data_IF_437695417667
#
_entry.id   IF_437695417667
#
_cell.length_a   1.000
_cell.length_b   1.000
_cell.length_c   1.000
_cell.angle_alpha   90.00
_cell.angle_beta   90.00
_cell.angle_gamma   90.00
#
_symmetry.space_group_name_H-M   'P 1'
#
loop_
_entity.id
_entity.type
_entity.pdbx_description
1 polymer ?
#
# COMPACT_ATOMS: atom_id res chain seq x y z
N UNK A 1 16.19 -21.52 -7.52
CA UNK A 1 15.05 -20.73 -8.05
C UNK A 1 14.03 -21.22 -8.06
N UNK A 2 12.93 -21.04 -7.47
CA UNK A 2 11.35 -21.45 -7.67
C UNK A 2 10.86 -20.19 -8.09
N UNK A 3 9.98 -20.76 -9.64
CA UNK A 3 9.69 -19.66 -10.39
C UNK A 3 8.75 -19.26 -9.90
N UNK A 4 7.96 -18.30 -9.43
CA UNK A 4 6.87 -17.65 -9.07
C UNK A 4 5.79 -17.58 -10.06
N UNK A 5 4.99 -18.77 -9.66
CA UNK A 5 3.74 -18.83 -11.08
C UNK A 5 2.45 -18.67 -10.15
N UNK A 6 1.89 -17.77 -10.29
CA UNK A 6 0.31 -17.25 -9.72
C UNK A 6 -0.54 -18.41 -9.78
N UNK A 7 -1.22 -19.30 -8.38
CA UNK A 7 -1.37 -20.61 -8.73
C UNK A 7 -2.99 -20.56 -9.09
N UNK A 8 -3.44 -20.66 -10.59
CA UNK A 8 -4.64 -20.47 -10.97
C UNK A 8 -5.64 -21.67 -10.67
N UNK A 9 -6.59 -21.21 -10.33
CA UNK A 9 -7.02 -22.80 -10.05
C UNK A 9 -8.47 -22.70 -11.36
N UNK A 10 -7.61 -23.64 -12.03
CA UNK A 10 -8.50 -24.50 -13.18
C UNK A 10 -9.92 -25.13 -13.05
N UNK A 11 -9.45 -26.43 -11.97
CA UNK A 11 -10.69 -26.81 -11.38
C UNK A 11 -11.80 -25.74 -10.70
N UNK A 12 -11.57 -24.65 -9.92
CA UNK A 12 -12.86 -24.05 -9.74
C UNK A 12 -13.41 -23.22 -11.22
N UNK A 13 -12.55 -22.85 -11.56
CA UNK A 13 -13.26 -22.35 -12.79
C UNK A 13 -13.85 -23.11 -13.78
N UNK A 14 -13.20 -23.98 -14.16
CA UNK A 14 -13.82 -25.26 -15.01
C UNK A 14 -15.14 -25.72 -14.58
N UNK A 15 -15.43 -25.79 -13.04
CA UNK A 15 -16.66 -26.24 -12.25
C UNK A 15 -17.34 -25.24 -12.43
N UNK A 16 -17.31 -23.81 -12.34
CA UNK A 16 -18.25 -23.32 -12.64
C UNK A 16 -19.00 -22.35 -13.65
N UNK A 17 -17.35 -22.49 -15.03
CA UNK A 17 -18.26 -22.49 -16.48
C UNK A 17 -19.63 -23.75 -16.28
N UNK A 18 -18.88 -24.75 -16.07
CA UNK A 18 -19.29 -26.15 -16.17
C UNK A 18 -21.17 -26.16 -15.31
N UNK A 19 -21.24 -24.91 -14.52
CA UNK A 19 -22.23 -25.02 -13.65
C UNK A 19 -23.62 -23.99 -14.33
N UNK A 20 -22.93 -23.00 -14.44
CA UNK A 20 -23.14 -21.88 -15.39
C UNK A 20 -23.89 -22.25 -16.88
N UNK A 21 -22.73 -22.51 -17.93
CA UNK A 21 -23.71 -23.24 -19.22
C UNK A 21 -24.95 -24.71 -18.59
N UNK A 22 -24.82 -25.18 -17.75
CA UNK A 22 -25.93 -26.28 -17.29
C UNK A 22 -27.31 -25.16 -16.96
N UNK A 23 -26.96 -24.17 -16.10
CA UNK A 23 -27.91 -23.48 -15.83
C UNK A 23 -28.67 -22.50 -17.12
N UNK A 24 -27.98 -21.98 -17.93
CA UNK A 24 -28.35 -21.28 -19.00
C UNK A 24 -28.66 -22.34 -19.96
N UNK A 25 -28.84 -23.79 -19.85
CA UNK A 25 -29.25 -25.06 -20.88
C UNK A 25 -28.34 -25.07 -21.92
N UNK A 26 -27.36 -24.56 -22.51
CA UNK A 26 -26.61 -24.57 -23.36
C UNK A 26 -25.56 -25.75 -23.51
N UNK A 27 -25.26 -26.26 -24.84
CA UNK A 27 -24.43 -27.57 -24.62
C UNK A 27 -22.87 -27.06 -24.90
N UNK A 28 -22.31 -27.89 -24.43
CA UNK A 28 -20.39 -27.79 -24.72
C UNK A 28 -20.35 -27.32 -26.12
N UNK A 29 -20.91 -28.31 -26.83
CA UNK A 29 -21.12 -28.21 -28.59
C UNK A 29 -21.14 -26.35 -28.88
N UNK A 30 -22.25 -26.13 -28.28
CA UNK A 30 -22.60 -24.86 -28.57
C UNK A 30 -22.15 -23.71 -27.67
N UNK A 31 -21.84 -24.05 -26.63
CA UNK A 31 -20.51 -23.06 -25.84
C UNK A 31 -19.16 -22.89 -26.89
N UNK A 32 -18.89 -23.77 -27.40
CA UNK A 32 -17.81 -23.85 -27.90
C UNK A 32 -17.95 -23.18 -29.62
N UNK A 33 -18.89 -23.69 -30.20
CA UNK A 33 -18.91 -23.12 -31.28
C UNK A 33 -18.99 -21.47 -31.60
N UNK A 34 -18.21 -21.52 -33.25
CA UNK A 34 -17.03 -20.44 -33.53
C UNK A 34 -15.66 -19.90 -32.63
N UNK A 35 -15.40 -20.43 -31.22
CA UNK A 35 -14.25 -20.15 -31.01
C UNK A 35 -13.00 -20.80 -30.57
N UNK A 36 -14.36 -22.66 -30.47
CA UNK A 36 -12.71 -23.69 -30.22
C UNK A 36 -13.84 -24.88 -30.17
N UNK A 37 -13.13 -26.15 -29.83
CA UNK A 37 -13.82 -27.46 -30.04
C UNK A 37 -14.28 -27.52 -28.58
N UNK A 38 -15.61 -28.28 -29.30
CA UNK A 38 -16.71 -28.86 -27.57
C UNK A 38 -15.62 -29.59 -27.19
N UNK A 39 -14.42 -30.26 -27.77
CA UNK A 39 -13.47 -30.94 -26.65
C UNK A 39 -12.77 -29.91 -25.64
N UNK A 40 -12.05 -29.29 -26.20
CA UNK A 40 -11.57 -27.62 -25.33
C UNK A 40 -12.41 -27.11 -24.16
N UNK A 41 -13.64 -27.39 -24.30
CA UNK A 41 -14.57 -26.82 -23.52
C UNK A 41 -14.72 -27.63 -22.41
N UNK A 42 -15.14 -29.15 -22.94
CA UNK A 42 -14.65 -30.29 -21.73
C UNK A 42 -13.43 -30.22 -21.03
N UNK A 43 -12.10 -29.90 -21.67
CA UNK A 43 -11.16 -29.55 -21.40
C UNK A 43 -11.03 -28.66 -20.38
N UNK A 44 -11.51 -27.76 -20.45
CA UNK A 44 -11.82 -26.57 -19.71
C UNK A 44 -12.66 -26.84 -18.34
N UNK A 45 -13.79 -27.30 -18.82
CA UNK A 45 -14.96 -27.73 -17.72
C UNK A 45 -14.28 -28.87 -16.72
N UNK A 46 -13.51 -29.55 -16.88
CA UNK A 46 -12.68 -30.46 -16.05
C UNK A 46 -11.49 -29.81 -15.49
N UNK A 47 -11.17 -28.48 -15.44
CA UNK A 47 -9.91 -28.13 -15.10
C UNK A 47 -8.74 -28.97 -15.47
N UNK A 48 -8.37 -29.31 -16.49
CA UNK A 48 -7.26 -29.75 -17.76
C UNK A 48 -6.29 -29.15 -18.21
N UNK A 49 -7.14 -27.65 -18.54
CA UNK A 49 -6.03 -26.65 -18.63
C UNK A 49 -6.87 -25.13 -18.85
N UNK A 50 -6.19 -23.91 -18.80
CA UNK A 50 -6.90 -22.98 -19.06
C UNK A 50 -6.81 -22.16 -20.43
N UNK A 51 -8.10 -21.65 -20.33
CA UNK A 51 -8.61 -20.95 -21.69
C UNK A 51 -7.81 -19.65 -21.97
N UNK A 52 -7.60 -19.17 -23.03
CA UNK A 52 -6.96 -18.88 -23.46
C UNK A 52 -7.98 -17.00 -23.04
N UNK A 53 -7.24 -15.51 -23.26
CA UNK A 53 -8.04 -14.18 -22.52
C UNK A 53 -9.19 -14.46 -23.78
N UNK A 54 -9.25 -14.79 -25.10
CA UNK A 54 -10.08 -14.83 -26.34
C UNK A 54 -11.56 -15.53 -25.74
N UNK A 55 -10.58 -16.84 -25.57
CA UNK A 55 -11.98 -18.17 -25.11
C UNK A 55 -12.78 -17.57 -24.28
N UNK A 56 -11.55 -17.13 -22.76
CA UNK A 56 -12.84 -16.55 -21.78
C UNK A 56 -13.63 -15.51 -21.86
N UNK A 57 -13.22 -14.69 -22.29
CA UNK A 57 -13.85 -13.01 -22.66
C UNK A 57 -15.14 -13.80 -23.69
N UNK A 58 -15.08 -14.70 -24.47
CA UNK A 58 -16.21 -15.33 -25.55
C UNK A 58 -16.91 -15.48 -24.83
N UNK A 59 -16.75 -16.84 -23.49
CA UNK A 59 -17.50 -17.57 -22.58
C UNK A 59 -18.17 -17.14 -21.72
N UNK A 60 -17.57 -15.89 -21.01
CA UNK A 60 -18.31 -14.61 -20.21
C UNK A 60 -19.29 -14.56 -20.72
N UNK A 61 -19.44 -13.35 -21.98
CA UNK A 61 -20.78 -13.34 -22.99
C UNK A 61 -21.70 -13.82 -22.64
N UNK A 62 -21.18 -15.55 -23.14
CA UNK A 62 -22.18 -16.33 -23.41
C UNK A 62 -22.95 -16.79 -22.27
N UNK A 63 -22.15 -16.71 -21.28
CA UNK A 63 -22.73 -17.25 -20.38
C UNK A 63 -23.38 -15.89 -19.11
N UNK A 64 -23.44 -15.19 -19.95
CA UNK A 64 -24.08 -13.90 -19.37
C UNK A 64 -23.63 -13.75 -17.78
N UNK A 65 -22.18 -13.77 -17.63
CA UNK A 65 -21.59 -13.29 -16.61
C UNK A 65 -20.54 -12.07 -17.06
N UNK A 66 -19.89 -11.45 -15.93
CA UNK A 66 -18.87 -10.62 -16.30
C UNK A 66 -17.33 -11.29 -16.68
N UNK A 67 -16.53 -10.82 -17.52
CA UNK A 67 -15.46 -11.80 -17.50
C UNK A 67 -14.30 -11.57 -16.02
N UNK A 68 -14.30 -10.44 -15.35
CA UNK A 68 -14.48 -10.44 -13.71
C UNK A 68 -14.58 -11.90 -13.28
N UNK A 69 -16.06 -11.95 -13.00
CA UNK A 69 -16.68 -12.75 -11.82
C UNK A 69 -15.69 -14.15 -12.58
N UNK A 70 -15.28 -14.59 -13.65
CA UNK A 70 -14.74 -15.97 -14.00
C UNK A 70 -13.47 -15.89 -13.51
N UNK A 71 -12.86 -14.62 -13.08
CA UNK A 71 -11.48 -14.18 -13.01
C UNK A 71 -11.64 -14.41 -11.80
N UNK A 72 -12.27 -13.97 -10.65
CA UNK A 72 -12.48 -14.17 -9.46
C UNK A 72 -12.41 -15.98 -8.71
N UNK A 73 -12.87 -16.18 -9.83
CA UNK A 73 -13.32 -17.93 -9.73
C UNK A 73 -11.82 -18.38 -9.68
N UNK A 74 -11.35 -18.31 -10.64
CA UNK A 74 -10.03 -18.61 -10.87
C UNK A 74 -9.24 -17.97 -9.79
N UNK A 75 -8.73 -17.07 -9.34
CA UNK A 75 -8.19 -16.67 -8.30
C UNK A 75 -8.78 -17.21 -7.07
N UNK A 76 -10.06 -18.17 -6.91
CA UNK A 76 -10.35 -18.72 -5.70
C UNK A 76 -10.33 -18.27 -4.50
N UNK A 77 -11.27 -16.90 -4.64
CA UNK A 77 -11.09 -15.79 -3.00
C UNK A 77 -9.84 -15.31 -2.70
N UNK A 78 -8.81 -16.19 -3.46
CA UNK A 78 -7.24 -15.40 -3.29
C UNK A 78 -7.83 -13.65 -3.63
N UNK A 79 -7.63 -12.97 -4.62
CA UNK A 79 -8.06 -11.87 -4.85
C UNK A 79 -9.25 -10.74 -3.07
N UNK A 80 -10.21 -11.23 -3.03
CA UNK A 80 -10.91 -10.75 -1.82
C UNK A 80 -10.17 -10.55 -0.71
N UNK A 81 -8.89 -12.36 -0.04
CA UNK A 81 -8.19 -12.35 0.82
C UNK A 81 -7.23 -11.49 1.01
N UNK A 82 -6.76 -11.29 -0.27
CA UNK A 82 -5.37 -10.64 -0.58
C UNK A 82 -5.88 -9.09 -0.26
N UNK A 83 -6.89 -8.37 -0.87
CA UNK A 83 -7.20 -7.01 -0.63
C UNK A 83 -7.97 -6.75 1.03
N UNK A 84 -8.20 -7.29 1.49
CA UNK A 84 -8.74 -7.76 2.93
C UNK A 84 -7.85 -7.74 3.84
N UNK A 85 -6.88 -8.41 3.58
CA UNK A 85 -5.33 -8.60 4.02
C UNK A 85 -4.69 -7.30 4.00
N UNK A 86 -4.56 -6.76 2.54
CA UNK A 86 -3.53 -5.44 2.70
C UNK A 86 -4.62 -4.47 3.20
N UNK A 87 -5.73 -4.58 3.31
CA UNK A 87 -6.60 -3.47 4.24
C UNK A 87 -6.49 -2.75 5.79
N UNK A 88 -6.26 -4.38 6.28
CA UNK A 88 -6.23 -4.94 7.63
C UNK A 88 -4.63 -4.36 7.92
N UNK A 89 -3.78 -5.03 6.79
CA UNK A 89 -2.27 -4.79 7.26
C UNK A 89 -1.74 -2.89 7.04
N UNK A 90 -2.70 -2.19 6.24
CA UNK A 90 -2.48 -0.95 6.26
C UNK A 90 -3.22 -0.22 7.64
N UNK A 91 -4.31 -0.69 8.07
CA UNK A 91 -4.92 0.35 9.19
C UNK A 91 -4.03 -0.66 10.08
N UNK A 92 -3.24 -1.48 10.67
CA UNK A 92 -2.49 -1.70 11.33
C UNK A 92 -1.18 -0.94 11.69
N UNK A 93 -0.54 -0.82 10.70
CA UNK A 93 0.35 -0.10 9.68
C UNK A 93 0.18 1.24 10.95
N UNK A 94 -0.94 1.92 9.99
CA UNK A 94 -1.42 3.34 10.58
C UNK A 94 -1.36 3.61 12.23
N UNK A 95 -2.37 2.71 12.84
CA UNK A 95 -2.31 2.49 13.97
C UNK A 95 -0.74 1.72 14.66
N UNK A 96 0.64 1.69 14.49
CA UNK A 96 1.19 1.58 14.97
C UNK A 96 1.15 0.66 15.48
N UNK A 97 0.06 -0.48 15.83
CA UNK A 97 -0.48 -1.66 16.07
C UNK A 97 1.08 -2.79 14.98
N UNK A 98 2.08 -2.82 15.76
CA UNK A 98 3.38 -3.70 15.07
C UNK A 98 3.39 -4.98 15.42
N UNK A 99 2.54 -5.55 16.44
CA UNK A 99 2.79 -6.59 17.08
C UNK A 99 2.07 -7.64 15.97
N UNK A 100 0.54 -7.30 16.17
CA UNK A 100 -0.46 -7.51 15.65
C UNK A 100 -0.33 -7.95 13.90
N UNK A 101 0.41 -7.01 13.49
CA UNK A 101 0.86 -7.12 11.75
C UNK A 101 2.24 -8.14 11.79
N UNK A 102 3.12 -8.10 12.71
CA UNK A 102 4.04 -9.00 12.60
C UNK A 102 3.74 -10.28 13.11
N UNK A 103 2.67 -10.64 13.75
CA UNK A 103 2.20 -11.86 13.77
C UNK A 103 1.15 -12.41 12.50
N UNK A 104 0.64 -11.98 12.25
CA UNK A 104 -0.06 -11.94 10.41
C UNK A 104 0.61 -12.71 10.07
N UNK A 105 1.78 -11.65 9.49
CA UNK A 105 2.87 -11.48 8.37
C UNK A 105 3.39 -12.37 8.56
N UNK A 106 4.21 -13.19 9.86
CA UNK A 106 4.56 -14.24 10.18
C UNK A 106 3.33 -16.13 9.50
N UNK A 107 2.32 -15.27 10.29
CA UNK A 107 1.47 -16.79 9.98
C UNK A 107 1.42 -17.19 8.61
N UNK A 108 1.32 -16.01 7.58
CA UNK A 108 1.12 -15.98 6.19
C UNK A 108 2.41 -16.52 5.26
N UNK A 109 3.31 -15.98 5.90
CA UNK A 109 5.13 -16.63 5.74
C UNK A 109 4.97 -18.07 5.82
N UNK A 110 4.23 -18.45 7.14
CA UNK A 110 4.38 -19.99 7.43
C UNK A 110 3.81 -20.97 6.54
N UNK A 111 2.54 -20.32 5.47
CA UNK A 111 1.66 -20.96 5.08
C UNK A 111 2.28 -21.08 3.26
N UNK A 112 3.52 -22.15 3.37
CA UNK A 112 4.44 -21.92 2.27
C UNK A 112 3.24 -22.57 0.77
N UNK A 113 2.07 -23.50 1.25
CA UNK A 113 1.46 -24.26 0.16
C UNK A 113 0.78 -22.94 -0.73
N UNK A 114 0.37 -21.64 -0.08
CA UNK A 114 -0.67 -20.97 -0.77
C UNK A 114 0.63 -19.58 -1.65
N UNK A 115 0.41 -19.50 -2.55
CA UNK A 115 0.92 -19.02 -3.36
C UNK A 115 -0.03 -17.68 -4.03
N UNK A 116 -0.54 -16.78 -3.29
CA UNK A 116 -1.19 -15.63 -4.20
C UNK A 116 -0.74 -14.68 -4.55
N UNK A 117 0.97 -14.90 -5.32
CA UNK A 117 1.01 -14.06 -6.24
C UNK A 117 2.47 -12.87 -5.45
N UNK A 118 3.17 -12.47 -6.20
CA UNK A 118 4.35 -11.90 -6.13
C UNK A 118 4.15 -10.42 -5.28
N UNK A 119 3.28 -9.53 -5.32
CA UNK A 119 2.98 -8.48 -4.78
C UNK A 119 2.90 -8.45 -3.45
N UNK A 120 1.75 -9.54 -3.94
CA UNK A 120 0.95 -10.18 -1.78
C UNK A 120 2.34 -10.73 -1.22
N UNK A 121 3.29 -11.09 -1.39
CA UNK A 121 4.19 -11.91 -0.66
C UNK A 121 5.72 -10.73 -0.77
N UNK A 122 5.36 -9.72 -1.57
CA UNK A 122 6.66 -9.02 -1.10
C UNK A 122 5.93 -7.79 -0.56
N UNK A 123 4.67 -7.53 -0.19
CA UNK A 123 4.02 -6.43 0.83
C UNK A 123 3.84 -7.39 1.99
N UNK A 124 3.72 -8.92 2.40
CA UNK A 124 4.05 -9.26 3.60
C UNK A 124 5.22 -9.35 3.79
N UNK A 125 6.54 -9.87 3.52
CA UNK A 125 7.88 -9.59 3.71
C UNK A 125 7.63 -8.21 4.11
N UNK A 126 7.59 -6.76 3.46
CA UNK A 126 8.02 -5.70 3.39
C UNK A 126 7.17 -5.24 4.82
N UNK A 127 6.04 -5.64 5.15
CA UNK A 127 5.42 -5.54 6.84
C UNK A 127 6.01 -5.85 7.68
N UNK A 128 6.16 -7.13 7.26
CA UNK A 128 6.94 -8.14 8.95
C UNK A 128 8.41 -7.61 8.73
N UNK A 129 9.07 -7.28 7.55
CA UNK A 129 10.34 -6.82 8.63
C UNK A 129 10.55 -4.80 9.06
N UNK A 130 9.34 -4.40 8.51
CA UNK A 130 8.83 -3.17 8.62
C UNK A 130 8.29 -3.52 10.47
N UNK A 131 7.80 -4.17 10.99
CA UNK A 131 7.20 -4.32 11.78
C UNK A 131 7.96 -5.06 13.27
N UNK A 132 9.17 -6.12 12.66
CA UNK A 132 10.07 -6.61 13.33
C UNK A 132 11.34 -5.37 13.56
N UNK A 133 11.59 -4.23 12.92
CA UNK A 133 12.18 -3.37 12.89
C UNK A 133 12.00 -2.38 14.30
N UNK A 134 10.25 -2.40 14.14
CA UNK A 134 9.83 -1.36 15.62
C UNK A 134 9.74 -2.03 16.37
N UNK A 135 9.58 -3.52 16.77
CA UNK A 135 9.34 -4.52 17.45
C UNK A 135 11.15 -4.38 18.42
N UNK A 136 11.85 -3.94 17.88
CA UNK A 136 13.39 -4.61 17.76
C UNK A 136 13.41 -5.97 17.95
N UNK A 137 13.10 -6.51 16.88
CA UNK A 137 13.53 -7.51 16.95
C UNK A 137 14.31 -7.95 15.32
N UNK A 138 14.66 -6.77 14.71
CA UNK A 138 15.94 -6.72 13.80
C UNK A 138 16.34 -4.83 14.15
N UNK A 139 17.61 -5.10 14.28
CA UNK A 139 18.53 -3.64 13.93
C UNK A 139 18.25 -3.26 12.76
N UNK A 140 18.56 -1.87 12.42
CA UNK A 140 18.53 -0.98 11.51
C UNK A 140 18.92 -1.71 10.57
N UNK A 141 20.39 -2.06 10.28
CA UNK A 141 21.08 -2.34 8.98
C UNK A 141 20.49 -4.01 8.74
N UNK A 142 20.20 -4.55 9.41
CA UNK A 142 20.00 -6.15 9.04
C UNK A 142 18.12 -5.50 8.31
N UNK A 143 17.50 -4.81 8.87
CA UNK A 143 16.07 -4.15 8.63
C UNK A 143 16.56 -3.61 7.01
N UNK A 144 17.35 -2.35 6.87
CA UNK A 144 17.36 -1.86 5.35
C UNK A 144 18.12 -3.03 4.78
N UNK A 145 19.12 -4.10 4.88
CA UNK A 145 19.47 -5.20 3.81
C UNK A 145 18.54 -5.67 3.32
N UNK A 146 17.53 -6.19 4.50
CA UNK A 146 16.44 -7.45 4.18
C UNK A 146 15.49 -6.56 3.14
N UNK A 147 15.31 -4.91 3.24
CA UNK A 147 14.14 -4.07 2.82
C UNK A 147 14.66 -4.05 1.00
N UNK A 148 15.77 -3.84 1.15
CA UNK A 148 16.64 -3.78 -0.13
C UNK A 148 16.52 -4.94 -1.04
N UNK A 149 16.91 -6.33 -0.58
CA UNK A 149 16.42 -7.57 -0.86
C UNK A 149 15.41 -7.87 -1.43
N UNK A 150 14.60 -6.89 -1.48
CA UNK A 150 12.77 -6.35 -1.86
C UNK A 150 13.09 -6.00 -2.97
N UNK A 151 13.80 -5.19 -3.38
CA UNK A 151 13.89 -4.41 -4.14
C UNK A 151 14.58 -4.79 -5.67
N UNK A 152 15.84 -5.50 -5.39
CA UNK A 152 16.56 -6.10 -6.03
C UNK A 152 16.32 -6.80 -7.42
N UNK A 153 17.01 -6.46 -8.61
CA UNK A 153 16.22 -6.57 -9.94
C UNK A 153 16.36 -8.19 -10.54
N UNK A 154 16.29 -8.99 -10.26
CA UNK A 154 15.71 -10.21 -10.45
C UNK A 154 14.01 -10.23 -10.35
N UNK A 155 13.36 -9.19 -10.53
CA UNK A 155 12.54 -9.16 -10.46
C UNK A 155 11.53 -9.53 -11.53
N UNK A 156 10.86 -10.46 -11.41
CA UNK A 156 10.07 -10.94 -12.90
C UNK A 156 8.80 -10.15 -13.78
N UNK A 157 8.62 -8.81 -13.15
CA UNK A 157 7.74 -8.14 -13.28
C UNK A 157 8.57 -6.70 -13.97
N UNK A 158 8.76 -6.44 -15.55
CA UNK A 158 9.21 -5.18 -15.87
C UNK A 158 8.68 -4.15 -15.33
N UNK A 159 9.60 -3.07 -14.45
CA UNK A 159 9.17 -1.91 -13.81
C UNK A 159 9.06 -1.89 -12.21
N UNK A 160 8.72 -0.40 -11.96
CA UNK A 160 8.95 -0.57 -10.38
C UNK A 160 7.26 -0.47 -10.34
N UNK A 161 6.93 -1.22 -9.06
CA UNK A 161 5.56 -1.25 -8.74
C UNK A 161 5.12 0.19 -7.30
N UNK A 162 3.85 -0.45 -6.98
CA UNK A 162 3.48 0.97 -5.98
C UNK A 162 4.45 0.80 -4.60
N UNK A 163 4.37 -0.98 -4.54
CA UNK A 163 4.97 -1.67 -2.90
C UNK A 163 6.34 -1.14 -3.38
N UNK A 164 7.26 -1.05 -4.69
CA UNK A 164 8.59 -0.59 -4.42
C UNK A 164 8.85 0.90 -3.50
N UNK A 165 8.12 1.79 -3.91
CA UNK A 165 7.51 2.91 -3.76
C UNK A 165 7.71 2.77 -1.80
N UNK A 166 6.54 2.33 -1.47
CA UNK A 166 6.63 1.88 -0.10
C UNK A 166 7.45 1.38 0.12
N UNK A 167 8.55 0.90 0.06
CA UNK A 167 9.69 -0.41 0.87
C UNK A 167 10.63 0.90 0.79
N UNK A 168 10.63 1.50 -0.51
CA UNK A 168 11.92 3.08 -0.19
C UNK A 168 11.74 3.90 0.45
N UNK A 169 10.31 4.21 0.74
CA UNK A 169 9.93 5.29 1.70
C UNK A 169 10.08 4.58 2.89
N UNK A 170 9.80 3.71 3.28
CA UNK A 170 10.28 3.12 4.74
C UNK A 170 11.82 2.88 5.43
N UNK A 171 12.90 2.30 4.13
CA UNK A 171 14.45 2.82 3.73
C UNK A 171 14.28 4.44 4.38
N UNK A 172 13.91 5.20 3.75
CA UNK A 172 14.37 6.51 3.97
C UNK A 172 14.01 6.48 5.33
N UNK A 173 12.79 6.34 5.60
CA UNK A 173 12.60 6.53 7.06
C UNK A 173 13.35 6.26 8.57
N UNK A 174 14.40 4.56 8.16
CA UNK A 174 14.81 4.01 8.80
C UNK A 174 15.92 4.93 9.04
N UNK A 175 16.55 5.25 8.08
CA UNK A 175 17.41 5.94 7.56
C UNK A 175 17.57 7.29 8.21
N UNK A 176 16.59 8.25 8.07
CA UNK A 176 15.87 9.40 9.06
C UNK A 176 16.37 9.37 9.94
N UNK A 177 15.75 7.85 11.13
CA UNK A 177 15.33 7.76 12.55
C UNK A 177 16.62 7.24 12.96
N UNK A 178 17.18 6.73 12.10
CA UNK A 178 19.27 6.35 12.71
C UNK A 178 20.14 7.52 12.25
N UNK A 179 19.64 8.96 12.49
CA UNK A 179 20.54 10.22 11.84
C UNK A 179 21.52 9.80 10.47
N UNK A 180 20.75 8.88 9.65
CA UNK A 180 21.76 8.54 8.34
C UNK A 180 20.72 9.90 7.65
N UNK A 181 20.96 11.10 7.65
CA UNK A 181 20.06 11.95 6.82
C UNK A 181 20.30 12.00 5.31
N UNK A 182 21.66 12.18 5.04
CA UNK A 182 21.87 11.65 3.90
C UNK A 182 21.97 10.63 2.69
N UNK A 183 21.69 9.91 3.37
CA UNK A 183 21.28 8.52 3.45
C UNK A 183 19.73 8.50 2.68
N UNK A 184 18.86 8.92 3.36
CA UNK A 184 17.33 8.56 4.12
C UNK A 184 16.74 9.96 2.54
N UNK A 185 17.79 11.66 2.35
CA UNK A 185 17.52 12.58 1.08
C UNK A 185 18.02 11.72 -0.07
N UNK A 186 18.75 10.79 -0.36
CA UNK A 186 18.63 10.21 -1.79
C UNK A 186 17.62 9.10 -1.97
N UNK A 187 17.10 8.36 -0.63
CA UNK A 187 15.83 7.70 -1.15
C UNK A 187 15.07 8.46 -1.97
N UNK A 188 14.69 9.62 -0.68
CA UNK A 188 13.61 10.69 -1.45
C UNK A 188 13.49 11.17 -2.86
N UNK A 189 15.50 11.39 -3.11
CA UNK A 189 15.18 11.72 -4.09
C UNK A 189 14.82 11.46 -5.41
N UNK A 190 15.82 9.65 -5.29
CA UNK A 190 15.20 8.47 -5.82
C UNK A 190 13.87 8.23 -6.41
N UNK A 191 12.92 8.22 -5.03
CA UNK A 191 11.43 8.21 -5.23
C UNK A 191 10.99 9.58 -6.07
N UNK A 192 10.92 11.02 -6.04
CA UNK A 192 10.76 12.21 -6.58
C UNK A 192 11.54 12.19 -7.93
N UNK A 193 11.80 11.20 -8.63
CA UNK A 193 12.30 11.18 -9.73
C UNK A 193 11.16 10.83 -10.89
N UNK A 194 10.15 9.75 -10.17
CA UNK A 194 8.92 9.25 -10.52
C UNK A 194 8.17 10.25 -10.73
N UNK A 195 7.71 11.50 -11.41
CA UNK A 195 6.64 12.03 -11.40
C UNK A 195 5.64 12.03 -11.93
N UNK A 196 5.26 10.90 -12.95
CA UNK A 196 4.22 10.44 -13.46
C UNK A 196 3.40 9.46 -12.59
N UNK A 197 4.09 8.66 -11.74
CA UNK A 197 3.63 7.76 -10.87
C UNK A 197 3.25 8.70 -9.73
N UNK A 198 3.86 9.73 -8.98
CA UNK A 198 3.53 10.34 -7.66
C UNK A 198 1.87 11.19 -8.21
N UNK A 199 1.57 11.63 -8.99
CA UNK A 199 0.64 12.42 -9.82
C UNK A 199 -0.73 11.31 -9.87
N UNK A 200 -0.48 10.12 -9.96
CA UNK A 200 -1.41 9.01 -9.60
C UNK A 200 -1.79 8.40 -8.11
N UNK A 201 -0.71 8.95 -7.34
CA UNK A 201 -0.45 8.26 -6.10
C UNK A 201 -0.38 9.71 -5.46
N UNK A 202 -1.62 10.26 -5.45
CA UNK A 202 -1.93 11.28 -4.52
C UNK A 202 -1.48 11.17 -3.20
N UNK A 203 -2.26 10.51 -2.58
CA UNK A 203 -2.26 10.18 -0.80
C UNK A 203 -0.99 9.64 -0.40
N UNK A 204 -0.03 8.79 -1.54
CA UNK A 204 1.13 8.66 -0.98
C UNK A 204 2.26 10.02 -1.27
N UNK A 205 1.95 10.28 -2.31
CA UNK A 205 2.90 11.95 -2.57
C UNK A 205 3.11 12.80 -1.34
N UNK A 206 1.50 12.67 -0.41
CA UNK A 206 1.16 13.56 0.66
C UNK A 206 1.85 13.33 1.70
N UNK A 207 1.91 11.79 2.03
CA UNK A 207 2.89 10.81 3.09
C UNK A 207 4.33 11.44 2.77
N UNK A 208 4.68 11.27 1.40
CA UNK A 208 6.06 11.58 1.04
C UNK A 208 6.51 12.62 1.13
N UNK A 209 6.06 13.93 1.08
CA UNK A 209 6.07 15.16 1.49
C UNK A 209 6.24 15.53 3.20
N UNK A 210 5.20 15.25 3.68
CA UNK A 210 5.45 14.92 5.04
C UNK A 210 6.80 13.95 5.73
N UNK A 211 6.50 13.15 5.53
CA UNK A 211 8.46 12.33 5.57
C UNK A 211 9.81 13.38 5.54
N UNK A 212 9.67 14.20 4.16
CA UNK A 212 10.53 14.63 3.82
C UNK A 212 10.68 15.59 4.42
N UNK A 213 9.65 16.74 4.77
CA UNK A 213 9.23 17.68 5.59
C UNK A 213 10.05 17.37 7.12
N UNK A 214 9.18 16.14 7.91
CA UNK A 214 9.87 15.49 9.37
C UNK A 214 11.51 15.65 8.94
N UNK A 215 12.19 14.67 7.88
CA UNK A 215 13.51 14.79 7.66
C UNK A 215 14.39 16.42 7.81
N UNK A 216 13.88 17.27 6.90
CA UNK A 216 14.33 18.57 7.05
C UNK A 216 14.44 19.32 8.43
N UNK A 217 13.71 19.25 8.86
CA UNK A 217 13.17 19.54 10.41
C UNK A 217 14.15 18.79 11.09
N UNK A 218 14.50 17.60 11.07
CA UNK A 218 15.83 16.90 12.11
C UNK A 218 17.23 17.81 11.51
N UNK A 219 17.08 17.78 10.36
CA UNK A 219 18.16 18.61 9.65
C UNK A 219 18.65 19.91 10.07
N UNK A 220 17.77 20.75 10.72
CA UNK A 220 17.36 22.32 11.46
C UNK A 220 17.18 22.84 9.89
N UNK A 221 16.90 22.68 9.00
CA UNK A 221 16.65 22.89 7.59
C UNK A 221 15.12 23.30 7.67
N UNK A 222 14.75 24.13 8.48
CA UNK A 222 13.26 24.83 8.76
C UNK A 222 12.72 25.01 7.44
N UNK A 223 12.89 25.96 6.78
CA UNK A 223 12.39 26.76 5.69
C UNK A 223 12.08 25.22 4.75
N UNK A 224 13.23 24.54 4.33
CA UNK A 224 12.70 23.47 3.44
C UNK A 224 11.44 22.19 4.24
N UNK A 225 11.78 22.52 5.18
CA UNK A 225 10.66 21.65 6.06
C UNK A 225 9.57 22.24 5.97
N UNK A 226 9.24 23.94 6.17
CA UNK A 226 8.21 24.39 5.71
C UNK A 226 7.09 24.46 4.71
N UNK A 227 8.45 24.32 3.45
CA UNK A 227 7.95 23.80 1.87
C UNK A 227 7.22 23.10 2.03
N UNK A 228 8.15 21.84 2.18
CA UNK A 228 6.90 20.22 2.34
C UNK A 228 6.05 20.17 3.00
N UNK A 229 6.12 20.82 4.18
CA UNK A 229 4.58 20.70 4.53
C UNK A 229 3.51 21.60 4.16
N UNK A 230 4.03 22.78 4.01
CA UNK A 230 3.24 23.48 2.81
C UNK A 230 2.40 22.97 1.58
N UNK A 231 3.23 22.33 0.96
CA UNK A 231 3.22 21.53 -0.44
C UNK A 231 2.00 20.21 -0.16
N UNK A 232 2.73 19.77 1.10
CA UNK A 232 1.76 18.54 1.59
C UNK A 232 -0.08 18.89 1.92
N UNK A 233 0.05 19.88 2.25
CA UNK A 233 -1.35 20.58 2.61
C UNK A 233 -2.01 20.89 1.62
N UNK A 234 -1.19 21.80 0.84
CA UNK A 234 -1.70 22.37 -0.25
C UNK A 234 -2.42 21.15 -1.63
N UNK A 235 -2.06 20.16 -1.60
CA UNK A 235 -1.80 19.09 -2.12
C UNK A 235 -3.01 17.83 -1.55
N UNK A 236 -3.39 18.02 -0.40
CA UNK A 236 -4.57 17.26 0.49
C UNK A 236 -5.89 18.13 0.17
N UNK A 237 -5.49 19.42 0.32
CA UNK A 237 -6.77 20.31 0.07
C UNK A 237 -7.28 19.89 -1.35
N UNK A 238 -6.41 20.32 -2.36
CA UNK A 238 -6.76 20.06 -3.69
C UNK A 238 -7.50 18.56 -3.66
N UNK A 239 -6.61 17.43 -3.53
CA UNK A 239 -7.32 15.88 -3.14
C UNK A 239 -8.46 16.13 -2.42
N UNK A 240 -9.03 16.74 -1.86
CA UNK A 240 -9.79 16.62 -0.37
C UNK A 240 -8.90 15.55 0.42
N UNK A 241 -8.12 14.97 0.88
CA UNK A 241 -7.21 14.07 1.30
C UNK A 241 -6.39 14.63 2.50
N UNK A 242 -7.62 14.17 3.72
CA UNK A 242 -7.06 14.97 5.24
C UNK A 242 -6.17 13.50 5.56
N UNK A 243 -6.10 12.68 4.78
CA UNK A 243 -5.24 11.72 5.35
C UNK A 243 -3.74 11.71 6.32
N UNK A 244 -3.26 12.89 5.86
CA UNK A 244 -1.94 13.25 6.39
C UNK A 244 -2.26 14.48 6.82
N UNK A 245 -3.07 15.56 6.58
CA UNK A 245 -2.95 16.84 6.43
C UNK A 245 -2.98 17.46 8.31
N UNK A 246 -3.85 16.44 8.93
CA UNK A 246 -3.34 16.69 10.54
C UNK A 246 -1.80 16.97 10.86
N UNK A 247 -1.17 15.97 10.67
CA UNK A 247 0.56 15.64 11.11
C UNK A 247 1.08 16.72 9.83
N UNK A 248 1.04 16.99 8.63
CA UNK A 248 1.44 18.36 7.95
C UNK A 248 1.13 19.44 8.66
N UNK A 249 0.21 19.97 9.22
CA UNK A 249 -0.57 21.36 9.80
C UNK A 249 0.33 20.99 11.19
N UNK A 250 0.54 20.13 11.91
CA UNK A 250 1.80 19.73 13.15
C UNK A 250 3.14 19.96 12.66
N UNK A 251 3.46 19.54 11.56
CA UNK A 251 4.97 19.72 11.17
C UNK A 251 5.03 21.33 10.70
N UNK A 252 3.85 21.99 10.07
CA UNK A 252 4.13 23.41 9.62
C UNK A 252 4.09 24.03 10.97
N UNK A 253 3.45 24.08 12.30
CA UNK A 253 3.20 24.29 13.34
C UNK A 253 4.85 24.78 13.73
N UNK A 254 5.23 23.60 14.22
CA UNK A 254 6.95 23.18 14.41
C UNK A 254 7.86 24.19 13.60
N UNK A 255 7.61 24.30 12.30
CA UNK A 255 8.88 25.12 12.05
C UNK A 255 8.60 26.11 11.79
N UNK A 256 6.73 26.76 11.64
CA UNK A 256 6.80 28.59 12.24
C UNK A 256 6.94 28.97 13.50
N UNK A 257 7.46 27.85 14.69
CA UNK A 257 7.29 28.74 15.90
C UNK A 257 9.09 28.70 15.89
N UNK A 258 9.83 28.04 15.56
CA UNK A 258 11.50 27.89 15.34
C UNK A 258 11.66 28.95 14.38
N UNK A 259 10.80 29.33 13.35
CA UNK A 259 11.59 30.15 12.50
C UNK A 259 11.43 32.02 13.15
N UNK A 260 10.48 31.56 14.26
CA UNK A 260 9.66 33.17 14.65
C UNK A 260 9.20 34.10 13.76
N UNK A 261 8.85 33.64 12.26
CA UNK A 261 8.58 34.49 11.59
C UNK A 261 6.60 34.73 12.07
N UNK A 262 6.07 34.16 12.21
CA UNK A 262 4.52 34.49 13.12
C UNK A 262 3.93 33.65 14.07
N UNK A 263 3.83 34.13 15.14
CA UNK A 263 3.44 32.92 16.49
C UNK A 263 1.97 32.62 16.16
N UNK A 264 1.18 33.53 15.67
CA UNK A 264 -0.60 33.53 15.19
C UNK A 264 -0.45 32.42 14.13
N UNK A 265 0.25 32.58 12.78
CA UNK A 265 0.44 31.18 12.05
C UNK A 265 0.64 30.15 12.71
N UNK A 266 1.97 29.74 13.53
CA UNK A 266 1.70 28.84 14.48
C UNK A 266 0.93 27.83 15.09
N UNK A 267 0.46 29.13 15.77
CA UNK A 267 -1.02 28.97 17.12
C UNK A 267 -1.83 28.26 15.73
N UNK A 268 -2.33 29.19 14.44
CA UNK A 268 -3.66 28.36 13.48
C UNK A 268 -3.18 27.04 12.80
N UNK A 269 -2.07 26.77 12.72
CA UNK A 269 -1.41 25.57 12.01
C UNK A 269 -1.77 24.39 13.10
N UNK A 270 -1.66 24.35 14.47
CA UNK A 270 -1.89 23.91 15.54
C UNK A 270 -2.94 23.63 15.61
N UNK A 271 -4.04 24.20 15.53
CA UNK A 271 -5.33 24.64 16.15
C UNK A 271 -6.14 23.29 14.91
N UNK A 272 -5.73 23.43 13.87
CA UNK A 272 -6.23 22.95 12.56
C UNK A 272 -5.49 21.69 12.59
N UNK A 273 -4.30 21.02 12.97
CA UNK A 273 -4.03 19.95 13.20
C UNK A 273 -5.07 19.19 14.17
N UNK A 274 -4.67 19.71 15.28
CA UNK A 274 -6.40 19.21 16.37
C UNK A 274 -7.54 18.94 15.88
N UNK A 275 -7.95 20.08 15.00
CA UNK A 275 -9.29 19.88 14.48
C UNK A 275 -9.51 18.47 13.60
N UNK A 276 -8.53 18.54 12.57
CA UNK A 276 -8.54 17.46 12.11
C UNK A 276 -8.26 15.78 12.71
N UNK A 277 -6.93 16.03 13.78
CA UNK A 277 -7.45 14.61 14.98
C UNK A 277 -8.80 13.62 15.20
N UNK A 278 -8.95 14.98 15.83
CA UNK A 278 -10.55 15.15 16.78
C UNK A 278 -11.28 14.70 15.28
N UNK A 279 -11.57 15.44 14.34
CA UNK A 279 -12.61 14.80 13.27
C UNK A 279 -12.21 13.11 13.13
N UNK A 280 -10.91 12.88 12.52
CA UNK A 280 -10.53 11.71 12.31
C UNK A 280 -10.79 10.95 13.71
N UNK A 281 -11.14 10.89 14.96
CA UNK A 281 -11.07 9.73 15.70
C UNK A 281 -9.70 9.38 16.38
N UNK A 282 -8.71 10.65 16.16
CA UNK A 282 -7.01 9.94 16.18
C UNK A 282 -6.72 10.48 17.63
N UNK A 283 -7.10 9.89 18.96
CA UNK A 283 -7.10 10.15 19.79
C UNK A 283 -5.60 10.46 20.39
N UNK A 284 -4.44 9.33 20.46
CA UNK A 284 -3.78 9.40 20.65
C UNK A 284 -2.70 10.64 20.09
N UNK A 285 -3.49 11.07 19.03
CA UNK A 285 -2.30 12.30 17.72
C UNK A 285 -2.97 13.71 19.29
N UNK A 286 -4.69 13.42 19.06
CA UNK A 286 -4.92 14.90 20.24
C UNK A 286 -4.57 14.88 21.09
N UNK A 287 -3.97 13.72 21.88
CA UNK A 287 -3.46 13.76 23.23
C UNK A 287 -1.92 14.43 22.89
N UNK A 288 -1.12 14.01 21.86
CA UNK A 288 -0.14 14.42 21.70
C UNK A 288 0.02 16.12 21.43
N UNK A 289 -0.55 16.85 20.80
CA UNK A 289 -0.90 17.85 20.85
C UNK A 289 -0.70 18.90 22.06
N UNK A 290 -1.94 18.09 22.86
CA UNK A 290 -2.46 18.77 23.83
C UNK A 290 -1.30 19.27 25.07
N UNK A 291 -0.46 18.03 25.45
CA UNK A 291 0.69 17.89 25.79
C UNK A 291 1.92 18.77 25.11
N UNK A 292 2.33 18.89 24.08
CA UNK A 292 3.35 19.59 23.43
C UNK A 292 2.78 20.67 23.40
N UNK A 293 1.79 21.25 23.58
CA UNK A 293 1.40 22.51 22.77
C UNK A 293 0.28 23.26 23.75
N UNK A 294 0.51 22.71 25.45
CA UNK A 294 -0.06 22.74 26.45
C UNK A 294 -0.71 24.35 26.41
N UNK A 295 0.23 25.44 26.45
CA UNK A 295 0.11 26.71 26.69
C UNK A 295 -0.56 27.24 25.70
N UNK A 296 -1.01 26.48 24.44
CA UNK A 296 -1.86 27.10 23.11
C UNK A 296 -3.35 26.27 23.46
N UNK A 297 -3.51 25.62 23.94
CA UNK A 297 -4.58 25.11 24.37
C UNK A 297 -5.12 24.74 26.10
N UNK A 298 -4.44 26.06 26.52
CA UNK A 298 -5.14 26.07 27.83
C UNK A 298 -6.08 26.87 28.21
N UNK A 299 -7.70 26.14 28.65
CA UNK A 299 -8.56 27.45 28.86
C UNK A 299 -8.23 28.25 29.52
N UNK A 300 -8.63 29.42 29.24
CA UNK A 300 -8.47 30.50 29.56
C UNK A 300 -9.25 31.20 30.70
#
# INVERSE_FOLDING_TARGET
>A
MVRMMVELNAKALGAEIKRLRKMNKISQAQLADGICTQATISGIEAGRGYPGVDILYIISIRLKVSLEYLYKILLNDAEDYIKETEELLENLMKQKNYQEAFEICQSERKQVSRQLGYKFEQLIAWVHIVSGYYLEKYDYHTAIKELENLLDDDHPLFGQDFIDFRIQNSIAIIYAENNLFQKSLRQYKKILTYKEFLKQQHKFQIKLHYNISKLFFLQKEYTLSLEHADFGIALGKQKEDISMTGQLYFQRGECLEVLSEDIMKAIEAYRRSMFIFELLGNEQYVQMVKEQKREIFAPV
#
